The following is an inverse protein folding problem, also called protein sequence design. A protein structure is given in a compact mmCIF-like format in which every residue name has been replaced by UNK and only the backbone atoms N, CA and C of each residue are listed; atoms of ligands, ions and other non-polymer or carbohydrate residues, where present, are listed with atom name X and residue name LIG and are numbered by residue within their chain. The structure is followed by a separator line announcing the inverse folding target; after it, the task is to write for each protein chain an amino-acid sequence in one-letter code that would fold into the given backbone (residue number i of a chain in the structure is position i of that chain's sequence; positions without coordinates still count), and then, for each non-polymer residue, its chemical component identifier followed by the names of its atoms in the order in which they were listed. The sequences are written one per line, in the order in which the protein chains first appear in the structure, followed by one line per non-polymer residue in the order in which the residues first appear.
data_IF_478426340255
#
_entry.id   IF_478426340255
#
_cell.length_a   1.000
_cell.length_b   1.000
_cell.length_c   1.000
_cell.angle_alpha   90.00
_cell.angle_beta   90.00
_cell.angle_gamma   90.00
#
_symmetry.space_group_name_H-M   'P 1'
#
loop_
_entity.id
_entity.type
_entity.pdbx_description
1 polymer ?
#
# COMPACT_ATOMS: atom_id res chain seq x y z
N UNK A 1 -11.39 12.84 -14.41
CA UNK A 1 -10.93 14.59 -14.87
C UNK A 1 -11.65 15.45 -14.53
N UNK A 2 -12.83 15.68 -15.61
CA UNK A 2 -13.97 16.84 -15.36
C UNK A 2 -14.07 17.11 -13.93
N UNK A 3 -14.41 16.00 -13.13
CA UNK A 3 -15.04 15.92 -11.01
C UNK A 3 -13.43 16.73 -10.26
N UNK A 4 -12.44 16.51 -11.23
CA UNK A 4 -11.28 16.59 -10.07
C UNK A 4 -10.89 18.23 -9.54
N UNK A 5 -10.98 18.11 -8.58
CA UNK A 5 -10.26 19.37 -8.07
C UNK A 5 -9.10 20.46 -8.34
N UNK A 6 -8.18 20.35 -9.05
CA UNK A 6 -7.23 20.81 -9.92
C UNK A 6 -7.88 21.15 -11.55
N UNK A 7 -7.84 22.57 -11.52
CA UNK A 7 -8.18 23.11 -12.76
C UNK A 7 -7.84 22.23 -13.80
N UNK A 8 -6.05 22.31 -13.76
CA UNK A 8 -5.05 22.02 -14.80
C UNK A 8 -6.03 20.50 -15.24
N UNK A 9 -6.34 19.89 -14.36
CA UNK A 9 -7.04 18.28 -14.57
C UNK A 9 -7.91 18.21 -15.43
N UNK A 10 -8.53 19.08 -15.12
CA UNK A 10 -9.87 19.45 -15.55
C UNK A 10 -10.20 19.93 -17.16
N UNK A 11 -9.02 20.92 -17.34
CA UNK A 11 -8.68 21.38 -18.59
C UNK A 11 -8.41 20.34 -19.51
N UNK A 12 -7.19 19.37 -18.89
CA UNK A 12 -7.03 18.27 -20.06
C UNK A 12 -7.99 17.36 -20.17
N UNK A 13 -8.86 17.36 -19.13
CA UNK A 13 -10.22 16.00 -19.62
C UNK A 13 -10.98 16.76 -20.19
N UNK A 14 -10.94 18.01 -20.09
CA UNK A 14 -11.98 18.99 -21.57
C UNK A 14 -11.55 18.37 -22.74
N UNK A 15 -10.44 19.12 -22.72
CA UNK A 15 -9.67 18.73 -24.31
C UNK A 15 -9.71 17.32 -24.56
N UNK A 16 -9.48 16.04 -23.59
CA UNK A 16 -9.44 14.53 -24.03
C UNK A 16 -11.16 14.64 -24.96
N UNK A 17 -11.72 14.85 -24.23
CA UNK A 17 -13.04 14.91 -24.00
C UNK A 17 -13.77 15.49 -25.83
N UNK A 18 -13.39 16.45 -25.91
CA UNK A 18 -13.53 17.27 -27.30
C UNK A 18 -13.15 16.68 -28.40
N UNK A 19 -11.94 16.09 -28.22
CA UNK A 19 -11.22 15.21 -29.44
C UNK A 19 -12.07 13.40 -29.37
N UNK A 20 -12.47 13.16 -28.21
CA UNK A 20 -12.93 12.14 -27.95
C UNK A 20 -14.63 12.15 -28.72
N UNK A 21 -15.26 13.16 -28.54
CA UNK A 21 -16.82 13.32 -29.24
C UNK A 21 -16.57 13.72 -30.73
N UNK A 22 -15.34 13.87 -31.19
CA UNK A 22 -15.37 13.97 -32.94
C UNK A 22 -15.12 12.60 -33.03
N UNK A 23 -14.06 11.57 -32.77
CA UNK A 23 -14.35 10.51 -33.06
C UNK A 23 -14.72 9.35 -32.82
N UNK A 24 -15.01 9.73 -31.34
CA UNK A 24 -15.68 8.25 -31.05
C UNK A 24 -16.99 8.62 -29.95
N UNK A 25 -17.41 9.54 -30.10
CA UNK A 25 -19.23 10.04 -29.37
C UNK A 25 -19.48 8.98 -28.25
N UNK A 26 -20.35 7.67 -28.91
CA UNK A 26 -20.67 6.96 -28.16
C UNK A 26 -19.45 6.82 -26.77
N UNK A 27 -18.43 6.35 -26.81
CA UNK A 27 -17.48 5.83 -25.58
C UNK A 27 -17.78 7.08 -24.60
N UNK A 28 -17.91 8.67 -24.97
CA UNK A 28 -17.85 9.34 -24.26
C UNK A 28 -19.53 10.04 -24.08
N UNK A 29 -20.16 9.69 -24.32
CA UNK A 29 -21.60 10.30 -23.81
C UNK A 29 -21.56 10.62 -22.57
N UNK A 30 -21.58 9.54 -21.26
CA UNK A 30 -21.54 9.71 -19.88
C UNK A 30 -20.41 10.31 -19.48
N UNK A 31 -19.45 10.91 -20.13
CA UNK A 31 -18.21 11.22 -19.57
C UNK A 31 -18.08 13.07 -19.47
N UNK A 32 -19.21 13.25 -18.85
CA UNK A 32 -19.59 15.12 -17.68
C UNK A 32 -18.96 15.07 -16.55
N UNK A 33 -19.36 16.07 -16.19
CA UNK A 33 -18.57 16.47 -14.53
C UNK A 33 -19.54 15.51 -13.74
N UNK A 34 -19.37 14.62 -12.93
CA UNK A 34 -20.10 13.96 -11.99
C UNK A 34 -20.25 15.02 -10.65
N UNK A 35 -21.26 15.24 -10.88
CA UNK A 35 -22.23 16.14 -9.75
C UNK A 35 -21.90 15.56 -8.08
N UNK A 36 -22.12 14.29 -8.13
CA UNK A 36 -22.12 13.30 -7.06
C UNK A 36 -20.41 13.05 -6.40
N UNK A 37 -19.48 13.09 -7.15
CA UNK A 37 -18.12 12.76 -7.02
C UNK A 37 -18.03 14.25 -6.12
N UNK A 38 -17.95 15.55 -6.86
CA UNK A 38 -17.52 16.97 -6.06
C UNK A 38 -18.30 16.91 -5.04
N UNK A 39 -19.29 17.15 -4.96
CA UNK A 39 -20.68 17.00 -3.80
C UNK A 39 -20.24 16.56 -2.80
N UNK A 40 -20.01 14.97 -2.96
CA UNK A 40 -19.57 14.13 -1.67
C UNK A 40 -18.62 13.97 -1.19
N UNK A 41 -17.60 14.41 -1.84
CA UNK A 41 -15.78 14.88 -1.56
C UNK A 41 -15.64 16.17 -1.01
N UNK A 42 -16.62 17.34 -1.23
CA UNK A 42 -16.74 18.76 -0.72
C UNK A 42 -17.49 18.55 1.02
N UNK A 43 -18.23 17.90 1.03
CA UNK A 43 -19.29 17.62 2.31
C UNK A 43 -18.37 16.55 3.05
N UNK A 44 -17.64 15.67 2.14
CA UNK A 44 -16.75 14.79 3.34
C UNK A 44 -15.68 15.48 4.01
N UNK A 45 -15.07 16.32 3.39
CA UNK A 45 -14.39 17.58 3.52
C UNK A 45 -14.29 18.37 4.71
N UNK A 46 -16.16 19.08 4.32
CA UNK A 46 -16.40 19.85 5.76
C UNK A 46 -17.00 19.24 6.93
N UNK A 47 -16.85 17.82 7.16
CA UNK A 47 -17.55 17.00 8.07
C UNK A 47 -15.97 17.39 9.32
N UNK A 48 -16.79 18.03 10.48
CA UNK A 48 -16.03 18.08 11.73
C UNK A 48 -16.03 16.54 12.28
N UNK A 49 -14.62 15.97 11.97
CA UNK A 49 -14.31 15.07 12.70
C UNK A 49 -13.62 15.00 14.14
N UNK A 50 -13.55 14.84 14.88
CA UNK A 50 -13.16 15.04 16.39
C UNK A 50 -11.85 14.97 16.28
N UNK A 51 -11.26 15.44 17.81
CA UNK A 51 -9.28 15.46 18.02
C UNK A 51 -9.36 14.33 18.22
N UNK A 52 -8.16 14.06 16.90
CA UNK A 52 -7.70 12.26 17.11
C UNK A 52 -5.86 12.84 17.48
N UNK A 53 -5.25 12.59 18.48
CA UNK A 53 -4.14 12.65 18.24
C UNK A 53 -3.07 11.60 17.27
N UNK A 54 -2.77 12.09 16.87
CA UNK A 54 -1.68 11.04 15.84
C UNK A 54 -0.60 10.63 16.82
N UNK A 55 -0.96 9.23 16.94
CA UNK A 55 0.22 8.59 17.94
C UNK A 55 1.51 8.21 16.62
N UNK A 56 2.94 8.59 17.74
CA UNK A 56 3.98 9.10 17.40
C UNK A 56 4.44 7.84 17.27
N UNK A 57 5.27 7.35 16.48
CA UNK A 57 5.65 6.16 16.38
C UNK A 57 5.63 4.51 15.67
N UNK A 58 4.09 4.08 15.45
CA UNK A 58 3.59 3.50 14.96
C UNK A 58 3.16 3.82 13.06
N UNK A 59 4.53 3.60 12.48
CA UNK A 59 4.33 3.82 11.32
C UNK A 59 3.70 2.70 10.41
N UNK A 60 4.07 1.62 10.80
CA UNK A 60 2.98 0.05 9.82
C UNK A 60 2.52 -0.55 11.52
N UNK A 61 0.88 -0.39 10.93
CA UNK A 61 0.02 -1.39 11.67
C UNK A 61 -0.99 -2.26 10.98
N UNK A 62 -0.75 -3.69 11.61
CA UNK A 62 -2.06 -4.74 11.00
C UNK A 62 -3.24 -3.96 12.14
N UNK A 63 -3.69 -3.27 10.77
CA UNK A 63 -5.26 -3.03 11.79
C UNK A 63 -6.19 -4.45 11.95
N UNK A 64 -6.74 -5.37 10.91
CA UNK A 64 -7.55 -6.23 10.70
C UNK A 64 -6.81 -7.51 9.93
N UNK A 65 -7.01 -8.75 10.42
CA UNK A 65 -6.59 -9.80 9.63
C UNK A 65 -7.50 -11.15 9.83
N UNK A 66 -7.71 -12.03 8.19
CA UNK A 66 -8.18 -13.04 8.80
C UNK A 66 -7.77 -14.25 9.96
N UNK A 67 -8.43 -14.23 10.73
CA UNK A 67 -8.01 -14.87 12.45
C UNK A 67 -8.25 -16.65 11.51
N UNK A 68 -8.66 -17.05 10.79
CA UNK A 68 -9.00 -17.94 10.15
C UNK A 68 -8.10 -18.23 8.94
N UNK A 69 -7.71 -17.34 8.61
CA UNK A 69 -7.02 -17.40 7.09
C UNK A 69 -6.38 -18.48 7.00
N UNK A 70 -5.69 -19.17 7.64
CA UNK A 70 -4.91 -20.29 7.08
C UNK A 70 -5.58 -21.24 6.60
N UNK A 71 -6.94 -21.82 7.60
CA UNK A 71 -7.81 -22.69 7.46
C UNK A 71 -8.68 -22.60 6.21
N UNK A 72 -8.77 -21.55 5.99
CA UNK A 72 -9.55 -20.69 4.90
C UNK A 72 -9.22 -21.12 3.48
N UNK A 73 -7.88 -21.08 3.52
CA UNK A 73 -6.66 -20.99 2.56
C UNK A 73 -6.80 -22.48 1.98
N UNK A 74 -6.39 -23.55 3.15
CA UNK A 74 -6.32 -25.16 2.91
C UNK A 74 -7.78 -25.51 2.48
N UNK A 75 -8.49 -25.18 3.11
CA UNK A 75 -9.95 -25.72 2.89
C UNK A 75 -10.60 -25.35 1.22
N UNK A 76 -9.64 -24.24 0.57
CA UNK A 76 -10.40 -23.35 -0.53
C UNK A 76 -9.36 -24.25 -1.69
N UNK A 77 -8.23 -24.62 -1.08
CA UNK A 77 -7.04 -25.61 -2.23
C UNK A 77 -7.88 -27.29 -1.65
N UNK A 78 -8.28 -27.65 -0.68
CA UNK A 78 -8.87 -29.10 -0.83
C UNK A 78 -10.49 -29.13 -1.48
N UNK A 79 -11.28 -27.77 -1.45
CA UNK A 79 -11.97 -27.42 -2.17
C UNK A 79 -12.30 -27.84 -4.03
N UNK A 80 -11.24 -27.31 -3.86
CA UNK A 80 -10.80 -27.01 -5.31
C UNK A 80 -10.53 -28.30 -6.09
N UNK A 81 -9.57 -29.11 -5.46
CA UNK A 81 -9.08 -30.14 -6.30
C UNK A 81 -10.22 -31.68 -5.58
N UNK A 82 -10.62 -31.54 -4.19
CA UNK A 82 -11.43 -32.39 -4.03
C UNK A 82 -13.06 -31.85 -4.24
N UNK A 83 -13.76 -33.47 -4.45
CA UNK A 83 -15.37 -33.76 -4.73
C UNK A 83 -16.31 -33.41 -3.25
N UNK A 84 -15.91 -32.27 -2.59
CA UNK A 84 -16.34 -32.45 -1.35
C UNK A 84 -16.95 -30.30 -1.58
N UNK A 85 -17.97 -30.23 -0.51
CA UNK A 85 -18.44 -29.05 -0.15
C UNK A 85 -17.42 -28.33 0.62
N UNK A 86 -17.49 -26.80 0.96
CA UNK A 86 -16.20 -25.91 1.34
C UNK A 86 -16.16 -26.43 2.93
N UNK A 87 -17.76 -26.58 3.19
CA UNK A 87 -17.73 -26.56 4.88
C UNK A 87 -17.87 -27.98 5.31
N UNK A 88 -17.95 -29.05 4.33
CA UNK A 88 -16.83 -30.07 4.65
C UNK A 88 -15.43 -30.07 4.58
N UNK A 89 -14.49 -29.49 3.32
CA UNK A 89 -12.96 -29.02 3.59
C UNK A 89 -12.51 -28.38 4.72
N UNK A 90 -13.59 -27.30 5.28
CA UNK A 90 -13.16 -26.59 6.70
C UNK A 90 -13.11 -27.50 7.65
N UNK A 91 -14.49 -27.92 7.80
CA UNK A 91 -14.31 -29.13 9.00
C UNK A 91 -13.27 -29.79 9.13
N UNK A 92 -12.85 -30.75 7.95
CA UNK A 92 -11.47 -31.42 7.56
C UNK A 92 -10.56 -30.98 7.92
N UNK A 93 -10.21 -29.59 7.80
CA UNK A 93 -9.21 -29.11 7.89
C UNK A 93 -8.60 -28.44 9.51
N UNK A 94 -10.13 -28.33 10.16
CA UNK A 94 -10.25 -27.61 11.74
C UNK A 94 -10.00 -28.62 12.06
N UNK A 95 -10.56 -29.84 11.80
CA UNK A 95 -10.13 -31.43 12.80
C UNK A 95 -8.83 -31.92 12.74
N UNK A 96 -7.67 -31.30 11.78
CA UNK A 96 -6.56 -31.66 11.89
C UNK A 96 -5.95 -30.99 13.06
N UNK A 97 -5.09 -31.76 14.03
CA UNK A 97 -3.86 -31.26 14.95
C UNK A 97 -2.76 -30.92 14.20
N UNK A 98 -2.02 -31.32 12.81
CA UNK A 98 -0.97 -30.80 12.20
C UNK A 98 -1.94 -30.32 11.26
N UNK A 99 -1.10 -29.32 10.68
CA UNK A 99 -1.61 -28.97 9.03
C UNK A 99 -0.05 -28.69 7.81
N UNK A 100 0.75 -28.88 8.69
CA UNK A 100 2.12 -28.70 7.64
C UNK A 100 2.10 -29.48 6.43
N UNK A 101 1.46 -30.63 6.71
CA UNK A 101 1.31 -31.67 5.25
C UNK A 101 0.37 -30.75 4.38
N UNK A 102 -0.46 -30.26 4.46
CA UNK A 102 -1.06 -29.54 3.40
C UNK A 102 -0.49 -28.29 3.09
N UNK A 103 0.14 -27.71 3.74
CA UNK A 103 0.76 -26.37 3.97
C UNK A 103 2.24 -26.41 2.79
N UNK A 104 2.70 -27.86 3.26
CA UNK A 104 3.66 -28.15 2.54
C UNK A 104 3.76 -28.64 0.99
N UNK A 105 3.02 -28.87 0.70
CA UNK A 105 1.79 -29.66 -0.47
C UNK A 105 1.39 -28.78 -1.48
N UNK A 106 1.09 -27.36 -0.70
CA UNK A 106 0.39 -26.11 -1.50
C UNK A 106 1.56 -25.07 -1.98
N UNK A 107 2.47 -25.40 -0.96
CA UNK A 107 3.42 -23.99 -1.08
C UNK A 107 5.23 -24.45 -1.09
N UNK A 108 5.08 -25.82 -0.43
CA UNK A 108 6.67 -26.17 -0.62
C UNK A 108 7.69 -26.30 -2.19
N UNK A 109 6.56 -26.75 -2.83
CA UNK A 109 6.92 -26.17 -4.42
C UNK A 109 7.65 -24.68 -5.22
N UNK A 110 6.86 -23.76 -4.43
CA UNK A 110 6.97 -22.75 -4.91
C UNK A 110 8.49 -22.39 -5.26
N UNK A 111 8.98 -21.49 -6.19
CA UNK A 111 9.94 -21.08 -6.51
C UNK A 111 9.66 -19.73 -7.02
N UNK A 112 11.39 -18.71 -7.02
CA UNK A 112 11.13 -16.98 -7.33
C UNK A 112 10.19 -16.57 -8.40
N UNK A 113 9.87 -17.47 -9.39
CA UNK A 113 8.86 -17.09 -10.39
C UNK A 113 7.76 -17.75 -10.75
N UNK A 114 7.93 -18.29 -9.91
CA UNK A 114 6.27 -19.05 -9.58
C UNK A 114 4.93 -18.07 -8.84
N UNK A 115 4.03 -17.85 -9.70
CA UNK A 115 2.31 -17.28 -8.65
C UNK A 115 2.11 -18.36 -7.64
N UNK A 116 1.68 -18.05 -6.66
CA UNK A 116 1.23 -19.05 -5.58
C UNK A 116 -0.44 -18.96 -6.52
N UNK A 117 -1.24 -20.22 -5.81
CA UNK A 117 -2.42 -20.69 -6.35
C UNK A 117 -3.11 -19.62 -5.94
N UNK A 118 -4.50 -19.59 -6.54
CA UNK A 118 -5.91 -18.52 -6.27
C UNK A 118 -6.40 -18.39 -4.90
N UNK A 119 -6.29 -19.72 -4.14
CA UNK A 119 -7.13 -20.08 -2.76
C UNK A 119 -5.97 -19.21 -2.08
N UNK A 120 -4.78 -18.61 -1.98
CA UNK A 120 -4.43 -17.29 -1.04
C UNK A 120 -5.14 -16.11 -1.06
N UNK A 121 -6.33 -16.08 -1.99
CA UNK A 121 -6.73 -14.92 -1.96
C UNK A 121 -7.94 -14.80 -1.03
N UNK A 122 -8.52 -16.11 -0.19
CA UNK A 122 -9.11 -16.08 0.84
C UNK A 122 -8.72 -15.74 2.28
N UNK A 123 -7.53 -15.30 2.34
CA UNK A 123 -7.12 -14.62 3.32
C UNK A 123 -6.58 -13.08 3.61
N UNK A 124 -7.03 -12.24 3.90
CA UNK A 124 -7.08 -11.02 4.17
C UNK A 124 -7.17 -9.99 4.95
N UNK A 125 -6.13 -9.25 4.52
CA UNK A 125 -5.15 -8.30 5.83
C UNK A 125 -5.37 -6.82 5.69
N UNK A 126 -5.66 -5.94 6.65
CA UNK A 126 -5.55 -4.41 6.19
C UNK A 126 -4.85 -3.86 7.41
N UNK A 127 -3.72 -3.01 6.38
CA UNK A 127 -2.97 -2.16 7.09
C UNK A 127 -2.87 -0.68 7.07
N UNK A 128 -2.73 0.14 8.30
CA UNK A 128 -2.43 1.36 8.29
C UNK A 128 -1.08 1.92 7.77
N UNK A 129 -0.57 2.10 7.03
CA UNK A 129 1.26 2.26 6.91
C UNK A 129 1.14 3.87 6.71
N UNK A 130 2.63 4.14 7.12
CA UNK A 130 3.24 5.83 6.95
C UNK A 130 4.70 5.11 6.62
N UNK A 131 4.91 5.76 5.04
CA UNK A 131 6.22 5.44 3.88
C UNK A 131 6.22 6.49 3.59
N UNK A 132 7.19 7.23 3.23
CA UNK A 132 7.69 8.31 2.24
C UNK A 132 7.25 8.09 0.80
N UNK A 133 6.95 9.12 -0.25
CA UNK A 133 6.64 9.29 -0.99
C UNK A 133 6.94 8.42 -2.07
N UNK A 134 8.32 8.07 -1.75
CA UNK A 134 9.31 7.38 -2.98
C UNK A 134 9.10 5.85 -2.76
N UNK A 135 8.53 5.48 -1.34
CA UNK A 135 7.91 3.99 -1.08
C UNK A 135 6.62 4.02 -1.52
N UNK A 136 5.83 5.17 -1.38
CA UNK A 136 4.59 4.67 -1.93
C UNK A 136 4.28 4.95 -3.62
N UNK A 137 5.47 5.29 -4.39
CA UNK A 137 5.46 5.25 -5.56
C UNK A 137 5.44 3.83 -6.72
N UNK A 138 6.61 3.25 -5.57
CA UNK A 138 6.45 1.38 -5.87
C UNK A 138 5.36 0.64 -5.45
N UNK A 139 4.77 1.00 -3.86
CA UNK A 139 3.94 0.50 -3.20
C UNK A 139 2.57 0.42 -4.66
N UNK A 140 2.01 1.66 -5.34
CA UNK A 140 1.22 1.65 -5.82
C UNK A 140 0.93 1.12 -7.09
N UNK A 141 1.73 0.42 -7.29
CA UNK A 141 2.35 -0.43 -8.61
C UNK A 141 1.58 -1.77 -8.11
N UNK A 142 1.15 -2.03 -6.98
CA UNK A 142 0.64 -3.46 -6.98
C UNK A 142 -0.82 -3.43 -7.20
N UNK A 143 -1.66 -3.85 -7.71
CA UNK A 143 -3.26 -3.95 -8.26
C UNK A 143 -3.96 -4.60 -7.48
N UNK A 144 -3.53 -5.97 -7.46
CA UNK A 144 -4.68 -6.78 -6.77
C UNK A 144 -4.67 -6.29 -4.83
N UNK A 145 -4.82 -4.68 -4.70
CA UNK A 145 -5.07 -4.25 -2.91
C UNK A 145 -6.10 -3.41 -3.62
N UNK A 146 -6.62 -2.59 -2.10
CA UNK A 146 -7.04 -1.50 -2.42
C UNK A 146 -5.93 -0.57 -1.80
N UNK A 147 -6.10 0.71 -2.17
CA UNK A 147 -5.24 1.63 -1.72
C UNK A 147 -6.21 2.88 -1.19
N UNK A 148 -6.27 3.51 -0.20
CA UNK A 148 -6.41 4.83 0.45
C UNK A 148 -5.71 5.70 0.92
N UNK A 149 -4.91 6.37 -0.09
CA UNK A 149 -3.41 7.31 0.34
C UNK A 149 -4.29 8.57 0.68
N UNK A 150 -3.70 9.14 1.50
CA UNK A 150 -4.50 10.56 2.57
C UNK A 150 -3.28 11.40 1.32
N UNK A 151 -4.04 13.09 1.51
CA UNK A 151 -3.19 13.99 1.00
C UNK A 151 -1.98 13.80 1.22
N UNK A 152 -1.25 14.31 0.14
CA UNK A 152 0.23 14.39 0.40
C UNK A 152 0.80 15.82 1.18
N UNK A 153 0.83 15.58 2.32
CA UNK A 153 1.21 16.63 3.11
C UNK A 153 2.85 16.37 3.60
N UNK A 154 3.09 17.74 4.45
CA UNK A 154 4.84 18.07 4.80
C UNK A 154 4.55 17.50 6.37
N UNK A 155 3.10 16.99 6.65
CA UNK A 155 2.87 17.17 8.54
C UNK A 155 3.07 15.39 9.26
N UNK A 156 3.39 14.91 8.24
CA UNK A 156 3.97 13.79 9.03
C UNK A 156 5.21 13.22 9.13
N UNK A 157 6.12 14.48 8.75
CA UNK A 157 7.66 14.51 8.55
C UNK A 157 8.50 13.92 7.21
N UNK A 158 9.68 13.94 7.16
CA UNK A 158 10.70 13.66 6.53
C UNK A 158 11.57 12.58 6.18
N UNK A 159 11.79 11.71 5.24
CA UNK A 159 13.30 10.69 5.91
C UNK A 159 14.25 11.39 5.24
N UNK A 160 15.60 10.90 5.95
CA UNK A 160 16.90 11.66 5.23
C UNK A 160 17.70 10.67 5.16
N UNK A 161 17.66 10.25 4.00
CA UNK A 161 18.47 8.81 3.25
C UNK A 161 19.90 9.24 3.60
N UNK A 162 20.64 7.93 4.22
CA UNK A 162 22.26 8.03 4.99
C UNK A 162 22.72 8.72 3.70
N UNK A 163 22.89 7.84 2.49
CA UNK A 163 23.48 8.46 1.44
C UNK A 163 23.59 10.61 1.56
N UNK A 164 22.83 10.57 1.67
CA UNK A 164 22.58 12.81 1.48
C UNK A 164 23.57 12.99 2.65
N UNK A 165 23.64 12.40 3.51
CA UNK A 165 24.28 13.08 4.79
C UNK A 165 25.93 12.04 4.44
N UNK A 166 26.10 10.93 4.21
CA UNK A 166 27.66 10.74 3.73
C UNK A 166 28.48 11.63 2.39
N UNK A 167 27.33 12.32 1.66
CA UNK A 167 27.75 13.03 0.38
C UNK A 167 27.96 14.19 0.78
N UNK A 168 27.70 14.64 2.14
CA UNK A 168 27.90 16.03 2.49
C UNK A 168 26.85 17.21 2.81
N UNK A 169 25.73 16.80 2.23
CA UNK A 169 24.43 17.40 1.93
C UNK A 169 23.41 17.43 3.14
N UNK A 170 23.47 16.71 4.03
CA UNK A 170 23.00 16.64 4.82
C UNK A 170 21.98 17.84 5.41
N UNK A 171 22.69 18.84 5.89
CA UNK A 171 22.27 20.24 6.42
C UNK A 171 21.64 20.80 5.34
N UNK A 172 21.79 20.43 3.96
CA UNK A 172 21.25 21.54 2.66
C UNK A 172 20.15 20.92 1.90
N UNK A 173 19.92 19.52 2.78
CA UNK A 173 18.74 19.03 2.45
C UNK A 173 17.50 19.39 3.23
N UNK A 174 18.35 19.26 4.83
CA UNK A 174 17.30 19.28 5.71
C UNK A 174 16.71 21.36 5.18
N UNK A 175 17.36 21.89 5.25
CA UNK A 175 16.97 23.33 5.04
C UNK A 175 16.20 23.55 3.84
N UNK A 176 16.19 22.28 3.22
CA UNK A 176 15.18 22.33 1.46
C UNK A 176 14.03 21.94 1.86
N UNK A 177 14.17 20.64 2.57
CA UNK A 177 13.00 20.34 3.36
C UNK A 177 12.04 21.30 4.51
N UNK A 178 12.74 21.92 5.27
CA UNK A 178 12.21 22.88 6.17
C UNK A 178 11.59 24.15 5.53
N UNK A 179 12.05 24.32 4.20
CA UNK A 179 11.17 25.32 3.03
C UNK A 179 10.21 25.17 2.61
N UNK A 180 10.40 24.00 2.25
CA UNK A 180 9.01 22.89 1.58
C UNK A 180 8.02 22.79 2.49
N UNK A 181 8.18 22.59 3.87
CA UNK A 181 7.35 22.46 4.94
C UNK A 181 6.64 24.23 5.44
N UNK A 182 6.98 25.20 5.01
CA UNK A 182 6.70 26.37 5.26
C UNK A 182 6.13 27.08 3.76
N UNK A 183 6.08 26.44 2.79
CA UNK A 183 5.39 27.25 1.36
C UNK A 183 4.39 26.19 1.66
N UNK A 184 4.52 24.55 1.55
CA UNK A 184 2.79 24.13 1.80
C UNK A 184 2.06 24.62 2.94
N UNK A 185 2.44 25.09 4.22
CA UNK A 185 1.27 25.47 4.93
C UNK A 185 0.66 26.73 4.25
N UNK A 186 1.72 27.87 3.53
CA UNK A 186 1.11 28.95 3.12
C UNK A 186 0.39 28.37 1.36
N UNK A 187 0.51 27.39 0.70
CA UNK A 187 -0.06 27.03 -0.48
C UNK A 187 -1.30 26.27 -0.08
N UNK A 188 -1.71 25.52 1.66
CA UNK A 188 -2.90 25.11 1.56
C UNK A 188 -3.75 26.12 2.08
N UNK A 189 -3.31 26.66 2.54
CA UNK A 189 -4.27 28.32 2.63
C UNK A 189 -4.99 28.67 1.45
N UNK A 190 -4.10 28.84 0.25
CA UNK A 190 -4.90 28.77 -0.83
C UNK A 190 -5.95 27.71 -1.99
N UNK A 191 -5.16 26.30 -1.65
CA UNK A 191 -5.97 25.49 -2.02
C UNK A 191 -4.56 24.17 -1.97
N UNK A 192 -5.84 22.92 -0.72
CA UNK A 192 -4.80 22.16 -0.31
C UNK A 192 -4.13 20.95 -1.56
N UNK A 193 -5.03 21.13 -2.70
CA UNK A 193 -4.84 19.65 -3.50
C UNK A 193 -3.54 20.38 -4.59
N UNK A 194 -3.34 21.76 -4.90
CA UNK A 194 -2.09 22.54 -5.10
C UNK A 194 -1.23 22.82 -4.06
N UNK A 195 -1.44 22.68 -2.71
CA UNK A 195 -0.08 22.77 -1.92
C UNK A 195 0.80 21.57 -2.17
N UNK A 196 0.21 19.74 -2.64
CA UNK A 196 0.70 18.83 -2.88
C UNK A 196 2.27 18.84 -3.97
N UNK A 197 1.42 19.97 -4.96
CA UNK A 197 3.09 19.94 -5.54
C UNK A 197 4.05 20.49 -5.38
N UNK A 198 4.37 21.36 -4.06
CA UNK A 198 6.01 21.73 -3.63
C UNK A 198 6.51 20.62 -2.40
N UNK A 199 5.45 19.50 -2.20
CA UNK A 199 5.61 18.21 -1.21
C UNK A 199 7.02 17.28 -2.14
N UNK A 200 8.40 17.30 -1.74
CA UNK A 200 9.37 16.68 -1.99
C UNK A 200 8.93 15.36 -1.86
N UNK A 201 9.59 13.94 -2.27
CA UNK A 201 9.24 12.19 -2.15
C UNK A 201 10.06 11.91 -0.96
N UNK A 202 10.49 12.30 0.43
CA UNK A 202 11.22 12.63 1.17
C UNK A 202 10.37 12.44 2.44
N UNK A 203 8.90 12.93 2.09
CA UNK A 203 8.16 13.00 2.95
C UNK A 203 7.01 12.00 2.58
N UNK A 204 6.63 11.33 4.14
CA UNK A 204 5.92 10.54 4.95
C UNK A 204 4.05 10.66 3.71
N UNK A 205 3.53 9.96 3.79
CA UNK A 205 2.22 9.93 3.56
C UNK A 205 1.67 8.53 4.21
N UNK A 206 0.46 9.27 4.75
CA UNK A 206 -0.09 7.82 4.90
C UNK A 206 -0.92 7.12 4.04
N UNK A 207 -1.14 6.07 3.92
CA UNK A 207 -2.12 4.91 3.16
C UNK A 207 -2.76 3.74 4.09
N UNK A 208 -4.17 3.67 4.32
CA UNK A 208 -4.65 2.56 4.27
C UNK A 208 -4.59 1.27 2.84
N UNK A 209 -4.58 0.48 3.59
CA UNK A 209 -4.17 -0.73 2.33
C UNK A 209 -4.70 -2.19 2.69
N UNK A 210 -5.55 -2.67 1.77
CA UNK A 210 -5.86 -4.17 2.07
C UNK A 210 -5.37 -5.30 1.17
N UNK A 211 -5.33 -5.92 1.29
CA UNK A 211 -4.75 -7.16 0.31
C UNK A 211 -4.74 -8.41 0.66
N UNK A 212 -4.58 -9.52 0.05
CA UNK A 212 -5.02 -10.81 -0.11
C UNK A 212 -3.53 -11.38 0.35
N UNK A 213 -3.32 -12.73 1.09
CA UNK A 213 -2.00 -13.42 1.00
C UNK A 213 -1.01 -13.64 -0.28
N UNK A 214 -1.91 -14.19 -1.26
CA UNK A 214 -1.62 -13.64 -2.68
C UNK A 214 -0.44 -12.46 -3.16
N UNK A 215 -1.89 -11.53 -2.90
CA UNK A 215 -1.04 -10.86 -3.03
C UNK A 215 0.65 -9.73 -2.08
N UNK A 216 0.42 -10.34 -1.04
CA UNK A 216 1.38 -10.29 0.43
C UNK A 216 2.48 -11.29 -0.30
N UNK A 217 2.54 -12.67 -1.00
CA UNK A 217 3.38 -13.14 -1.06
C UNK A 217 4.37 -12.54 -2.70
N UNK A 218 3.58 -12.10 -3.30
CA UNK A 218 3.95 -11.14 -4.51
C UNK A 218 4.73 -9.71 -4.45
N UNK A 219 3.86 -9.07 -2.94
CA UNK A 219 4.64 -7.89 -2.94
C UNK A 219 5.98 -8.11 -2.26
N UNK A 220 6.33 -8.82 -0.92
CA UNK A 220 6.82 -8.94 0.03
C UNK A 220 8.30 -9.52 -1.08
N UNK A 221 8.26 -10.53 -1.75
CA UNK A 221 8.85 -11.19 -2.87
C UNK A 221 9.25 -9.68 -3.86
N UNK A 222 9.02 -9.10 -4.34
CA UNK A 222 9.26 -8.15 -5.22
C UNK A 222 9.64 -6.80 -4.54
N UNK A 223 9.52 -6.47 -3.58
CA UNK A 223 9.73 -5.45 -2.72
C UNK A 223 10.33 -5.77 -1.53
N UNK A 224 10.81 -6.69 -1.54
CA UNK A 224 12.10 -6.70 -0.35
C UNK A 224 13.10 -7.43 -1.00
N UNK A 225 13.29 -7.48 -2.42
CA UNK A 225 14.71 -8.24 -3.31
C UNK A 225 15.56 -6.46 -3.20
N UNK A 226 16.78 -7.38 -3.30
CA UNK A 226 18.05 -6.59 -3.12
C UNK A 226 18.22 -5.14 -4.18
N UNK A 227 17.36 -5.37 -5.37
CA UNK A 227 17.48 -4.71 -6.04
C UNK A 227 16.31 -3.41 -5.70
N UNK A 228 15.28 -3.42 -5.05
CA UNK A 228 14.00 -2.49 -4.95
C UNK A 228 15.07 -1.26 -3.85
N UNK A 229 13.90 -0.42 -3.99
CA UNK A 229 14.33 0.89 -3.54
C UNK A 229 14.48 0.46 -1.65
N UNK A 230 15.52 0.81 -1.10
CA UNK A 230 15.40 0.19 1.00
C UNK A 230 14.10 1.10 1.50
N UNK A 231 13.77 1.88 1.00
CA UNK A 231 12.38 2.48 1.36
C UNK A 231 11.26 1.54 1.74
N UNK A 232 11.00 0.49 -0.04
CA UNK A 232 10.09 0.00 0.17
C UNK A 232 10.26 -1.24 0.82
N UNK A 233 11.49 -1.63 0.52
CA UNK A 233 11.87 -2.77 1.17
C UNK A 233 12.08 -3.06 2.75
N UNK A 234 11.78 -2.03 3.59
CA UNK A 234 11.53 -1.49 4.89
C UNK A 234 10.10 -1.57 5.30
N UNK A 235 9.12 -1.45 4.46
CA UNK A 235 7.75 -1.32 4.38
C UNK A 235 7.50 -2.77 4.39
N UNK A 236 8.19 -3.42 3.16
CA UNK A 236 8.13 -4.89 2.81
C UNK A 236 8.38 -6.21 3.98
N UNK A 237 9.64 -5.98 3.96
CA UNK A 237 10.12 -6.61 5.85
C UNK A 237 8.96 -6.47 7.02
N UNK A 238 8.91 -5.08 6.93
CA UNK A 238 7.64 -5.21 8.23
C UNK A 238 6.26 -5.70 8.19
N UNK A 239 5.56 -5.91 7.06
CA UNK A 239 4.30 -6.38 6.23
C UNK A 239 4.61 -7.91 6.84
N UNK A 240 6.28 -8.53 6.24
CA UNK A 240 5.91 -9.66 6.08
C UNK A 240 6.09 -10.00 7.39
N UNK A 241 6.98 -9.37 8.73
CA UNK A 241 6.77 -9.54 9.88
C UNK A 241 5.67 -9.79 10.65
N UNK A 242 4.58 -9.26 10.55
CA UNK A 242 2.96 -8.57 10.86
C UNK A 242 2.63 -10.07 10.94
N UNK A 243 2.80 -9.67 8.95
CA UNK A 243 2.08 -11.61 8.60
C UNK A 243 2.27 -12.67 9.35
N UNK A 244 3.68 -13.24 9.33
CA UNK A 244 4.45 -14.25 9.84
C UNK A 244 4.28 -14.58 11.21
N UNK A 245 3.71 -13.05 11.95
CA UNK A 245 3.17 -13.34 13.38
C UNK A 245 1.74 -14.04 13.72
N UNK A 246 0.95 -13.64 12.52
CA UNK A 246 -0.58 -14.25 12.89
C UNK A 246 -0.69 -15.41 11.87
N UNK A 247 0.07 -15.69 10.89
CA UNK A 247 -0.26 -16.58 10.07
C UNK A 247 0.96 -17.57 9.91
N UNK A 248 1.76 -18.16 10.66
CA UNK A 248 3.01 -18.26 10.65
C UNK A 248 3.44 -19.72 9.68
N UNK A 249 2.00 -20.64 9.49
CA UNK A 249 1.82 -21.73 8.78
C UNK A 249 2.28 -21.62 7.66
N UNK A 250 1.64 -20.61 6.70
CA UNK A 250 1.68 -20.18 5.24
C UNK A 250 2.79 -19.10 4.87
N UNK A 251 3.10 -17.85 5.93
CA UNK A 251 3.95 -16.92 5.99
C UNK A 251 5.49 -17.53 5.48
N UNK A 252 6.14 -18.41 5.90
CA UNK A 252 7.37 -18.95 6.06
C UNK A 252 7.53 -19.47 4.79
N UNK A 253 6.78 -19.56 3.65
CA UNK A 253 7.01 -19.94 2.39
C UNK A 253 7.11 -18.56 1.23
N UNK A 254 6.68 -17.58 2.15
CA UNK A 254 7.43 -16.48 0.95
C UNK A 254 8.54 -15.98 1.05
N UNK A 255 9.34 -16.07 0.13
CA UNK A 255 10.76 -15.56 -0.49
C UNK A 255 10.57 -14.18 -0.42
N UNK A 256 12.15 -14.18 0.69
CA UNK A 256 12.44 -12.54 0.36
C UNK A 256 13.62 -12.32 0.51
N UNK A 257 14.28 -11.19 0.58
CA UNK A 257 15.63 -10.82 0.77
C UNK A 257 16.02 -11.45 2.42
N UNK A 258 17.09 -11.53 2.37
CA UNK A 258 17.56 -12.15 4.04
C UNK A 258 18.12 -10.30 4.74
N UNK A 259 17.21 -9.98 5.28
CA UNK A 259 17.72 -8.91 5.83
C UNK A 259 16.40 -8.21 6.55
N UNK A 260 16.15 -7.75 7.92
CA UNK A 260 15.56 -7.42 8.75
C UNK A 260 14.78 -5.72 8.39
N UNK A 261 13.83 -5.66 8.56
CA UNK A 261 13.48 -3.92 8.94
C UNK A 261 14.10 -2.72 9.33
N UNK A 262 14.24 -3.09 10.48
CA UNK A 262 15.25 -2.58 11.41
C UNK A 262 16.94 -2.24 11.06
N UNK A 263 17.29 -3.48 10.52
CA UNK A 263 18.31 -3.64 9.35
C UNK A 263 18.52 -2.65 7.91
N UNK A 264 17.64 -2.29 7.86
CA UNK A 264 17.17 -1.52 6.59
C UNK A 264 17.14 -0.13 6.92
N UNK A 265 16.72 0.18 8.19
CA UNK A 265 16.73 1.41 9.02
C UNK A 265 17.98 2.10 9.21
N UNK A 266 18.70 1.56 9.86
CA UNK A 266 19.77 1.03 10.87
C UNK A 266 20.84 1.70 8.98
N UNK A 267 21.12 0.89 8.04
CA UNK A 267 21.96 1.09 7.02
C UNK A 267 21.49 1.91 6.39
N UNK A 268 20.19 2.38 6.03
CA UNK A 268 20.40 3.27 4.55
C UNK A 268 19.34 4.56 5.33
N UNK A 269 18.87 5.03 6.84
CA UNK A 269 18.55 6.29 7.37
C UNK A 269 19.01 6.62 8.35
N UNK A 270 19.58 8.34 8.12
CA UNK A 270 19.92 9.05 9.29
C UNK A 270 18.21 9.53 10.28
N UNK A 271 17.64 9.62 9.57
CA UNK A 271 16.00 10.52 10.31
C UNK A 271 15.04 9.84 9.54
N UNK A 272 14.32 9.18 10.17
CA UNK A 272 12.59 8.58 9.71
C UNK A 272 11.71 9.32 10.28
#
# INVERSE_FOLDING_TARGET
MLSHPLAEVRQIGERVKEVSKAETPTLVKYADVNAYMVETMKEIEELETGDWKVESGKWCSLIEYDKDGENKVLAAALYRFGEMSYENALDYVKSLNDKEYLAQTLLGKLDKFDVPLRELEYCNYTFDLIMDQGAYAEFKRHRMMSQTAQRLTTRLGFTTPRLITEAGFGSQYEAVMESAIQMYEKLYQFNPDVAQYIVPNGFNRRVLAQFNLREAFAFCQLRSAANAHFSIRRVAQKIYEEISSVHPLLAKYMKRHDETWQSVEENHFVKI
#
